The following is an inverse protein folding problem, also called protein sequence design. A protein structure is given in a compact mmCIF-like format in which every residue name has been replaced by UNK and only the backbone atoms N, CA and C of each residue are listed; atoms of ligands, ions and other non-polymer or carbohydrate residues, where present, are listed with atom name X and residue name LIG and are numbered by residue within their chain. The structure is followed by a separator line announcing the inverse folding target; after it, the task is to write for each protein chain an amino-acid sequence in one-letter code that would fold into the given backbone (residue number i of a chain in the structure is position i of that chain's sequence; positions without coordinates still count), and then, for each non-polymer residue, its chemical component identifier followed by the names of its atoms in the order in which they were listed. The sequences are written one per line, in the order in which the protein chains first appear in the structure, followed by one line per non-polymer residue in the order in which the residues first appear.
data_IF_618072440433
#
_entry.id   IF_618072440433
#
_cell.length_a   1.000
_cell.length_b   1.000
_cell.length_c   1.000
_cell.angle_alpha   90.00
_cell.angle_beta   90.00
_cell.angle_gamma   90.00
#
_symmetry.space_group_name_H-M   'P 1'
#
loop_
_entity.id
_entity.type
_entity.pdbx_description
1 polymer ?
#
# COMPACT_ATOMS: atom_id res chain seq x y z
N UNK A 1 -6.60 21.19 18.68
CA UNK A 1 -7.21 19.76 18.25
C UNK A 1 -5.93 19.44 18.96
N UNK A 2 -7.01 18.35 19.93
CA UNK A 2 -6.43 17.53 20.71
C UNK A 2 -5.73 16.04 20.01
N UNK A 3 -4.28 16.02 20.14
CA UNK A 3 -3.42 14.56 19.91
C UNK A 3 -3.45 14.07 20.94
N UNK A 4 -4.04 12.83 20.92
CA UNK A 4 -4.30 11.54 21.99
C UNK A 4 -2.35 11.25 21.60
N UNK A 5 -1.66 11.74 22.47
CA UNK A 5 -0.17 11.06 22.71
C UNK A 5 -0.29 10.01 23.80
N UNK A 6 -0.93 9.26 23.25
CA UNK A 6 -0.92 7.53 23.80
C UNK A 6 0.81 7.06 23.81
N UNK A 7 1.15 7.42 24.99
CA UNK A 7 2.39 7.08 25.90
C UNK A 7 2.85 5.43 26.09
N UNK A 8 1.83 4.75 26.00
CA UNK A 8 1.36 3.05 26.21
C UNK A 8 1.91 2.73 24.52
N UNK A 9 1.65 3.35 23.36
CA UNK A 9 0.76 2.63 22.27
C UNK A 9 2.61 3.40 21.04
N UNK A 10 4.35 4.03 21.75
CA UNK A 10 4.30 4.71 20.84
C UNK A 10 5.31 3.85 19.64
N UNK A 11 4.66 2.81 19.23
CA UNK A 11 5.30 1.96 18.59
C UNK A 11 4.34 1.09 18.23
N UNK A 12 3.38 1.04 16.66
CA UNK A 12 2.76 0.10 16.20
C UNK A 12 2.74 -1.26 16.62
N UNK A 13 1.84 -1.72 16.88
CA UNK A 13 1.85 -2.77 16.92
C UNK A 13 1.94 -3.75 15.63
N UNK A 14 3.23 -4.41 15.44
CA UNK A 14 3.25 -5.45 14.05
C UNK A 14 2.43 -6.12 13.51
N UNK A 15 1.64 -6.95 14.65
CA UNK A 15 0.90 -7.91 14.76
C UNK A 15 -0.37 -7.20 13.74
N UNK A 16 -0.80 -6.03 14.13
CA UNK A 16 -1.98 -5.61 13.75
C UNK A 16 -2.11 -4.47 12.10
N UNK A 17 -0.42 -4.35 11.90
CA UNK A 17 -0.24 -3.84 10.36
C UNK A 17 -0.26 -4.96 9.78
N UNK A 18 0.50 -6.04 10.40
CA UNK A 18 0.32 -7.47 9.64
C UNK A 18 -1.20 -7.88 8.90
N UNK A 19 -2.16 -8.00 10.26
CA UNK A 19 -3.67 -8.17 10.05
C UNK A 19 -4.41 -7.60 8.85
N UNK A 20 -4.14 -6.13 8.76
CA UNK A 20 -4.18 -5.03 7.76
C UNK A 20 -3.74 -4.90 6.39
N UNK A 21 -2.80 -5.37 6.61
CA UNK A 21 -2.15 -5.65 5.20
C UNK A 21 -2.96 -6.96 4.09
N UNK A 22 -3.12 -8.19 5.37
CA UNK A 22 -3.30 -9.35 5.01
C UNK A 22 -5.06 -9.21 4.56
N UNK A 23 -5.71 -8.48 5.62
CA UNK A 23 -6.90 -7.80 4.34
C UNK A 23 -6.86 -6.90 3.57
N UNK A 24 -5.74 -6.30 2.78
CA UNK A 24 -6.13 -5.51 1.57
C UNK A 24 -5.42 -6.24 0.89
N UNK A 25 -4.48 -7.12 0.73
CA UNK A 25 -4.36 -8.30 -0.12
C UNK A 25 -5.94 -9.29 -0.47
N UNK A 26 -6.35 -9.52 0.56
CA UNK A 26 -7.80 -10.23 0.45
C UNK A 26 -8.43 -9.36 -0.37
N UNK A 27 -8.67 -7.99 0.03
CA UNK A 27 -9.66 -7.64 -0.62
C UNK A 27 -9.13 -7.16 -2.17
N UNK A 28 -7.83 -6.77 -2.56
CA UNK A 28 -7.24 -6.85 -3.53
C UNK A 28 -7.99 -8.18 -5.15
N UNK A 29 -7.74 -9.38 -4.25
CA UNK A 29 -7.70 -11.08 -5.13
C UNK A 29 -9.64 -11.29 -4.63
N UNK A 30 -10.30 -10.25 -4.07
CA UNK A 30 -11.82 -10.53 -4.22
C UNK A 30 -12.30 -9.44 -5.05
N UNK A 31 -11.39 -8.09 -5.58
CA UNK A 31 -11.61 -7.71 -6.61
C UNK A 31 -12.16 -8.43 -7.77
N UNK A 32 -10.78 -8.89 -8.39
CA UNK A 32 -10.53 -9.79 -9.70
C UNK A 32 -11.05 -10.94 -9.55
N UNK A 33 -11.65 -11.78 -8.32
CA UNK A 33 -12.28 -12.45 -8.17
C UNK A 33 -14.01 -12.65 -9.04
N UNK A 34 -14.31 -10.96 -7.92
CA UNK A 34 -15.71 -11.02 -8.67
C UNK A 34 -16.22 -10.97 -9.84
N UNK A 35 -17.11 -11.88 -10.30
CA UNK A 35 -18.16 -11.38 -11.85
C UNK A 35 -19.20 -10.67 -11.57
N UNK A 36 -19.40 -10.06 -10.21
CA UNK A 36 -20.63 -9.21 -10.40
C UNK A 36 -20.03 -7.67 -10.08
N UNK A 37 -20.02 -6.53 -11.17
CA UNK A 37 -18.99 -5.26 -10.97
C UNK A 37 -19.43 -4.33 -9.91
N UNK A 38 -20.56 -4.34 -9.61
CA UNK A 38 -21.21 -3.76 -7.97
C UNK A 38 -20.35 -4.12 -6.83
N UNK A 39 -19.95 -5.48 -6.93
CA UNK A 39 -19.50 -6.12 -5.98
C UNK A 39 -17.86 -5.84 -5.84
N UNK A 40 -17.49 -6.21 -6.89
CA UNK A 40 -15.65 -6.09 -7.22
C UNK A 40 -15.79 -4.74 -6.65
N UNK A 41 -16.52 -3.37 -7.05
CA UNK A 41 -16.29 -2.20 -6.51
C UNK A 41 -16.51 -1.71 -5.56
N UNK A 42 -17.28 -2.62 -4.37
CA UNK A 42 -17.38 -2.89 -2.91
C UNK A 42 -15.92 -2.75 -2.26
N UNK A 43 -15.21 -4.11 -3.13
CA UNK A 43 -13.90 -4.79 -2.53
C UNK A 43 -12.95 -3.78 -3.01
N UNK A 44 -13.11 -2.86 -3.81
CA UNK A 44 -12.09 -1.95 -4.18
C UNK A 44 -12.34 -0.93 -3.37
N UNK A 45 -12.89 -0.10 -2.72
CA UNK A 45 -13.46 0.40 -1.88
C UNK A 45 -12.79 0.45 -0.59
N UNK A 46 -12.68 -1.38 -0.37
CA UNK A 46 -12.57 -1.39 0.98
C UNK A 46 -10.66 -1.71 0.82
N UNK A 47 -10.57 -2.14 -0.25
CA UNK A 47 -8.91 -1.88 -0.65
C UNK A 47 -8.51 -0.78 -0.42
N UNK A 48 -9.11 0.80 -1.03
CA UNK A 48 -8.56 1.98 -0.78
C UNK A 48 -8.34 2.63 0.43
N UNK A 49 -9.77 2.01 1.55
CA UNK A 49 -9.69 1.93 3.14
C UNK A 49 -9.02 1.11 3.72
N UNK A 50 -8.10 0.06 3.44
CA UNK A 50 -7.54 -0.87 4.15
C UNK A 50 -6.15 0.13 3.67
N UNK A 51 -5.90 0.46 2.96
CA UNK A 51 -4.25 0.92 2.74
C UNK A 51 -4.58 2.35 3.50
N UNK A 52 -5.56 3.16 3.54
CA UNK A 52 -5.70 4.42 3.98
C UNK A 52 -5.27 4.16 5.46
N UNK A 53 -6.21 3.22 6.25
CA UNK A 53 -5.78 3.02 7.19
C UNK A 53 -4.40 2.37 7.51
N UNK A 54 -3.58 1.58 6.81
CA UNK A 54 -2.28 1.50 7.29
C UNK A 54 -1.53 2.65 7.26
N UNK A 55 -1.92 3.84 6.43
CA UNK A 55 -1.06 4.91 6.07
C UNK A 55 -1.16 6.28 7.20
N UNK A 56 -2.57 5.70 7.86
CA UNK A 56 -2.57 6.59 9.24
C UNK A 56 -2.25 6.12 10.29
N UNK A 57 -1.87 4.04 10.24
CA UNK A 57 -1.45 3.75 10.57
C UNK A 57 0.85 4.28 10.07
N UNK A 58 1.38 3.74 10.86
CA UNK A 58 3.09 4.27 9.82
C UNK A 58 3.26 5.69 10.42
N UNK A 59 2.24 6.68 10.50
CA UNK A 59 1.93 7.89 10.76
C UNK A 59 1.81 8.64 9.55
N UNK A 60 1.62 8.18 8.63
CA UNK A 60 1.75 9.65 7.41
C UNK A 60 0.31 10.06 7.10
N UNK A 61 -0.29 10.43 8.18
CA UNK A 61 -2.14 10.75 8.04
C UNK A 61 -2.00 11.72 6.94
N UNK A 62 -1.40 12.53 6.46
CA UNK A 62 -2.26 13.77 5.42
C UNK A 62 -1.86 12.45 4.23
N UNK A 63 -1.21 11.68 3.66
CA UNK A 63 -1.56 10.80 2.08
C UNK A 63 -2.29 9.80 2.73
N UNK A 64 -2.52 9.19 3.92
CA UNK A 64 -3.69 8.26 3.77
C UNK A 64 -5.11 9.06 4.19
N UNK A 65 -5.36 10.07 4.43
CA UNK A 65 -6.30 11.58 4.26
C UNK A 65 -6.73 11.09 2.98
N UNK A 66 -5.65 11.53 2.00
CA UNK A 66 -5.55 11.91 0.61
C UNK A 66 -6.42 10.43 -0.02
N UNK A 67 -5.54 9.30 -0.24
CA UNK A 67 -6.54 8.23 -0.29
C UNK A 67 -7.82 7.54 -0.33
N UNK A 68 -7.57 8.23 0.91
CA UNK A 68 -9.43 8.06 1.31
C UNK A 68 -10.70 8.65 0.55
N UNK A 69 -10.05 10.02 0.33
CA UNK A 69 -10.77 11.21 -0.87
C UNK A 69 -10.83 10.40 -1.80
N UNK A 70 -9.63 9.98 -2.32
CA UNK A 70 -9.95 9.84 -3.71
C UNK A 70 -10.84 8.54 -4.06
N UNK A 71 -11.26 7.63 -3.14
CA UNK A 71 -11.96 6.28 -3.56
C UNK A 71 -13.50 6.63 -3.01
N UNK A 72 -13.80 8.28 -2.29
CA UNK A 72 -15.28 8.39 -2.89
C UNK A 72 -15.47 9.00 -4.24
N UNK A 73 -14.42 9.68 -4.60
CA UNK A 73 -14.87 10.06 -6.27
C UNK A 73 -14.78 8.88 -7.45
N UNK A 74 -13.73 7.90 -7.39
CA UNK A 74 -13.95 6.59 -8.14
C UNK A 74 -15.57 6.12 -8.02
N UNK A 75 -16.29 5.86 -6.51
CA UNK A 75 -17.47 5.42 -6.11
C UNK A 75 -18.13 6.07 -6.93
N UNK A 76 -18.23 7.41 -7.36
CA UNK A 76 -19.74 8.51 -8.21
C UNK A 76 -19.15 8.06 -9.31
N UNK A 77 -17.94 7.85 -10.10
CA UNK A 77 -17.82 7.38 -11.05
C UNK A 77 -18.58 6.11 -11.98
N UNK A 78 -18.04 5.14 -10.95
CA UNK A 78 -18.45 4.02 -10.90
C UNK A 78 -20.05 3.35 -10.81
N UNK A 79 -20.59 4.03 -10.33
CA UNK A 79 -21.86 3.88 -10.07
C UNK A 79 -22.96 4.42 -10.89
N UNK A 80 -22.37 4.87 -12.10
CA UNK A 80 -23.25 6.37 -13.09
C UNK A 80 -22.57 5.13 -14.64
N UNK A 81 -21.68 4.04 -14.40
CA UNK A 81 -21.70 3.43 -14.94
C UNK A 81 -22.64 2.70 -14.42
N UNK A 82 -22.72 2.12 -15.91
CA UNK A 82 -24.40 1.08 -15.89
C UNK A 82 -23.84 -0.05 -17.07
N UNK A 83 -22.46 -1.03 -16.54
CA UNK A 83 -21.90 -2.05 -16.68
C UNK A 83 -22.65 -2.96 -17.05
N UNK A 84 -23.19 -3.92 -18.20
CA UNK A 84 -23.94 -4.84 -18.40
C UNK A 84 -22.93 -5.90 -18.38
N UNK A 85 -23.03 -7.16 -17.60
CA UNK A 85 -22.22 -8.32 -18.03
C UNK A 85 -23.07 -8.82 -19.41
N UNK A 86 -21.90 -8.66 -20.13
CA UNK A 86 -21.49 -9.33 -21.18
C UNK A 86 -20.92 -10.83 -21.11
N UNK A 87 -22.22 -11.78 -21.20
CA UNK A 87 -21.78 -13.10 -20.52
C UNK A 87 -21.57 -13.50 -22.17
N UNK A 88 -19.81 -13.34 -22.62
CA UNK A 88 -18.96 -13.77 -23.30
C UNK A 88 -18.18 -15.30 -22.62
N UNK A 89 -18.88 -16.65 -22.03
CA UNK A 89 -18.71 -17.40 -21.74
C UNK A 89 -17.62 -18.78 -22.86
N UNK A 90 -16.98 -17.57 -22.88
CA UNK A 90 -15.61 -18.29 -23.39
C UNK A 90 -14.97 -18.96 -22.13
N UNK A 91 -14.76 -20.40 -22.38
CA UNK A 91 -14.50 -21.50 -21.71
C UNK A 91 -12.81 -21.52 -21.65
N UNK A 92 -11.61 -20.53 -21.36
CA UNK A 92 -11.19 -20.15 -21.18
C UNK A 92 -10.13 -19.92 -20.07
N UNK A 93 -9.66 -21.16 -19.06
CA UNK A 93 -9.74 -21.72 -17.61
C UNK A 93 -7.88 -21.45 -17.67
N UNK A 94 -7.43 -21.37 -18.77
CA UNK A 94 -5.64 -21.25 -18.89
C UNK A 94 -5.59 -19.96 -18.80
N UNK A 95 -6.70 -19.06 -18.57
CA UNK A 95 -5.98 -17.77 -18.51
C UNK A 95 -5.18 -17.54 -17.29
N UNK A 96 -5.93 -17.72 -16.20
CA UNK A 96 -5.47 -17.57 -14.84
C UNK A 96 -3.89 -18.43 -14.40
N UNK A 97 -3.74 -19.40 -15.00
CA UNK A 97 -2.19 -19.86 -15.05
C UNK A 97 -1.42 -18.76 -15.72
N UNK A 98 -1.92 -18.04 -17.08
CA UNK A 98 -0.49 -17.78 -17.46
C UNK A 98 -0.09 -16.00 -17.05
N UNK A 99 -1.54 -15.71 -16.01
CA UNK A 99 -1.60 -14.35 -14.81
C UNK A 99 -0.44 -14.50 -13.82
N UNK A 100 -0.64 -15.80 -13.22
CA UNK A 100 -0.15 -16.32 -11.92
C UNK A 100 2.02 -16.39 -12.67
N UNK A 101 1.91 -16.93 -13.92
CA UNK A 101 3.10 -17.39 -14.80
C UNK A 101 3.91 -15.80 -14.77
N UNK A 102 3.35 -14.60 -15.29
CA UNK A 102 3.18 -13.16 -15.42
C UNK A 102 3.52 -12.66 -14.29
N UNK A 103 2.55 -12.83 -13.26
CA UNK A 103 2.79 -12.09 -11.62
C UNK A 103 3.87 -12.54 -10.89
N UNK A 104 4.37 -13.82 -10.87
CA UNK A 104 5.85 -14.79 -10.59
C UNK A 104 7.09 -13.79 -11.37
N UNK A 105 7.18 -13.85 -12.24
CA UNK A 105 8.17 -13.61 -13.50
C UNK A 105 8.48 -11.73 -13.38
N UNK A 106 7.10 -11.03 -13.02
CA UNK A 106 7.65 -9.58 -12.51
C UNK A 106 7.94 -9.57 -11.34
N UNK A 107 7.41 -10.20 -10.25
CA UNK A 107 8.10 -9.85 -8.76
C UNK A 107 9.48 -10.40 -8.90
N UNK A 108 10.05 -11.30 -9.29
CA UNK A 108 11.63 -11.50 -9.17
C UNK A 108 12.53 -10.41 -9.46
N UNK A 109 12.54 -9.43 -10.56
CA UNK A 109 13.18 -8.17 -10.48
C UNK A 109 12.62 -6.73 -9.38
N UNK A 110 11.40 -6.91 -8.94
CA UNK A 110 11.22 -6.17 -8.34
C UNK A 110 11.90 -6.35 -6.85
N UNK A 111 11.73 -7.57 -6.34
CA UNK A 111 12.40 -8.19 -4.90
C UNK A 111 13.96 -7.51 -4.75
N UNK A 112 14.56 -7.86 -6.37
CA UNK A 112 15.91 -7.45 -6.60
C UNK A 112 16.11 -5.83 -6.11
N UNK A 113 15.27 -5.22 -6.76
CA UNK A 113 15.17 -3.68 -6.54
C UNK A 113 14.81 -2.94 -5.53
N UNK A 114 14.24 -3.83 -4.27
CA UNK A 114 13.87 -3.12 -2.92
C UNK A 114 15.33 -3.34 -2.21
N UNK A 115 16.24 -2.64 -1.50
CA UNK A 115 16.83 -1.82 -0.85
C UNK A 115 16.49 -3.16 0.60
N UNK A 116 16.78 -4.37 0.42
CA UNK A 116 17.13 -5.51 1.28
C UNK A 116 18.41 -5.38 2.14
N UNK A 117 18.65 -4.72 2.84
CA UNK A 117 20.30 -4.71 3.61
C UNK A 117 20.15 -6.22 4.13
N UNK A 118 20.89 -7.48 3.79
CA UNK A 118 21.51 -8.09 4.47
C UNK A 118 20.48 -8.96 5.33
N UNK A 119 19.23 -8.75 5.79
CA UNK A 119 18.82 -9.88 7.32
C UNK A 119 18.30 -11.13 6.42
N UNK A 120 18.11 -11.07 5.37
CA UNK A 120 17.48 -12.68 5.04
C UNK A 120 18.55 -13.27 4.54
N UNK A 121 19.64 -12.94 4.50
CA UNK A 121 21.32 -14.11 3.94
C UNK A 121 21.66 -14.67 5.54
N UNK A 122 21.30 -14.14 6.72
CA UNK A 122 21.93 -14.24 7.98
C UNK A 122 20.90 -15.14 8.24
N UNK A 123 19.38 -15.33 8.03
CA UNK A 123 18.65 -16.05 8.27
C UNK A 123 18.57 -17.28 7.26
N UNK A 124 19.16 -17.42 6.55
CA UNK A 124 18.94 -18.88 5.94
C UNK A 124 20.17 -19.38 6.58
N UNK A 125 21.53 -18.81 6.95
CA UNK A 125 22.63 -19.72 7.58
C UNK A 125 22.22 -19.88 9.34
N UNK A 126 20.85 -18.73 9.71
CA UNK A 126 20.07 -19.55 10.90
C UNK A 126 19.65 -20.92 10.98
N UNK A 127 18.83 -20.96 9.55
CA UNK A 127 17.86 -21.83 9.71
C UNK A 127 18.59 -23.62 9.71
N UNK A 128 19.72 -23.26 8.36
CA UNK A 128 20.86 -24.32 8.60
C UNK A 128 21.18 -24.92 9.70
N UNK A 129 21.27 -23.95 10.55
CA UNK A 129 21.89 -24.32 12.40
C UNK A 129 21.10 -24.46 13.25
N UNK A 130 19.63 -24.40 12.69
CA UNK A 130 18.74 -25.04 13.41
C UNK A 130 17.99 -26.33 12.86
N UNK A 131 18.33 -27.04 11.61
CA UNK A 131 18.11 -28.42 11.45
C UNK A 131 19.49 -28.82 11.73
N UNK A 132 20.76 -28.48 11.82
CA UNK A 132 21.89 -29.15 12.23
C UNK A 132 21.94 -29.22 13.54
N UNK A 133 21.63 -28.39 14.74
CA UNK A 133 21.31 -28.29 15.98
C UNK A 133 20.51 -29.39 16.37
N UNK A 134 18.93 -29.10 15.58
CA UNK A 134 17.88 -30.41 15.83
C UNK A 134 18.22 -31.87 15.49
N UNK A 135 19.68 -31.82 14.45
CA UNK A 135 20.21 -33.03 14.43
C UNK A 135 21.11 -33.78 15.20
N UNK A 136 21.83 -32.55 16.13
CA UNK A 136 22.74 -32.86 16.70
C UNK A 136 22.19 -33.00 17.99
N UNK A 137 21.34 -32.21 18.67
CA UNK A 137 20.34 -32.42 19.47
C UNK A 137 19.67 -34.09 19.93
N UNK A 138 19.25 -34.61 18.78
CA UNK A 138 19.45 -36.10 18.64
C UNK A 138 19.93 -37.00 19.17
N UNK A 139 21.55 -36.54 18.95
CA UNK A 139 22.26 -37.60 19.41
C UNK A 139 22.79 -37.07 20.26
N UNK A 140 23.01 -35.42 21.17
CA UNK A 140 23.89 -35.33 22.19
C UNK A 140 22.65 -35.16 23.41
N UNK A 141 22.41 -35.56 24.28
CA UNK A 141 21.61 -34.90 25.35
C UNK A 141 22.03 -33.71 26.12
N UNK A 142 21.13 -32.56 26.08
CA UNK A 142 21.32 -31.46 26.60
C UNK A 142 22.21 -30.32 26.02
N UNK A 143 21.69 -29.69 25.87
CA UNK A 143 22.66 -28.25 25.24
C UNK A 143 20.98 -26.91 25.82
N UNK A 144 21.50 -25.99 26.69
CA UNK A 144 20.77 -25.19 26.76
C UNK A 144 20.88 -23.96 25.82
N UNK A 145 19.84 -24.32 24.96
CA UNK A 145 19.48 -23.11 24.01
C UNK A 145 19.86 -21.79 24.44
N UNK A 146 19.89 -21.22 24.91
CA UNK A 146 19.80 -19.75 25.65
C UNK A 146 19.92 -18.39 24.68
N UNK A 147 18.79 -18.64 23.66
CA UNK A 147 18.52 -18.32 22.71
C UNK A 147 18.49 -16.53 23.39
N UNK A 148 19.30 -15.61 22.93
CA UNK A 148 19.13 -14.14 23.52
C UNK A 148 18.52 -13.53 22.38
N UNK A 149 17.50 -13.55 22.39
CA UNK A 149 16.69 -12.37 21.89
C UNK A 149 17.35 -11.19 21.62
N UNK A 150 18.26 -10.58 20.81
CA UNK A 150 18.53 -9.27 20.97
C UNK A 150 17.34 -8.35 20.31
N UNK A 151 16.02 -7.75 21.19
CA UNK A 151 15.28 -7.21 20.41
C UNK A 151 15.58 -5.99 21.00
N UNK A 152 16.42 -5.09 19.58
CA UNK A 152 16.42 -4.31 19.71
C UNK A 152 15.09 -3.21 19.67
N UNK A 153 14.87 -2.95 21.05
CA UNK A 153 13.90 -1.63 21.29
C UNK A 153 14.69 -0.43 20.62
N UNK A 154 14.03 0.41 19.60
CA UNK A 154 14.72 1.74 19.54
C UNK A 154 14.62 2.39 21.01
N UNK A 155 15.70 3.28 21.10
CA UNK A 155 15.50 4.21 22.48
C UNK A 155 15.33 5.27 21.81
N UNK A 156 13.87 5.44 21.98
CA UNK A 156 13.53 7.30 21.21
C UNK A 156 13.94 8.43 22.47
N UNK A 157 14.85 9.13 22.08
CA UNK A 157 14.91 10.21 23.23
C UNK A 157 14.01 11.30 22.59
N UNK A 158 13.08 11.33 23.54
CA UNK A 158 12.12 12.77 23.67
C UNK A 158 13.09 14.07 23.49
N UNK A 159 14.20 14.51 22.68
CA UNK A 159 14.53 15.75 22.40
C UNK A 159 13.27 17.03 22.64
N UNK A 160 13.77 17.83 23.79
CA UNK A 160 12.73 18.98 23.85
C UNK A 160 12.71 20.04 22.85
N UNK A 161 13.53 19.90 22.17
CA UNK A 161 13.83 21.08 21.53
C UNK A 161 13.37 21.06 19.99
N UNK A 162 12.96 19.55 19.45
CA UNK A 162 12.40 19.34 18.18
C UNK A 162 11.22 19.43 18.63
N UNK A 163 10.55 19.59 19.63
CA UNK A 163 8.76 19.68 19.66
C UNK A 163 8.93 21.17 19.94
N UNK A 164 9.65 21.93 19.67
CA UNK A 164 9.23 23.55 19.48
C UNK A 164 9.21 23.89 17.90
N UNK A 165 9.73 22.64 17.09
CA UNK A 165 9.81 22.80 15.69
C UNK A 165 8.75 21.76 15.06
N UNK A 166 8.02 21.41 15.50
CA UNK A 166 7.21 20.16 15.53
C UNK A 166 6.65 20.52 14.51
N UNK A 167 7.35 20.48 12.89
CA UNK A 167 6.45 21.06 12.06
C UNK A 167 5.85 19.67 11.64
N UNK A 168 3.82 19.79 11.01
CA UNK A 168 3.18 18.97 10.67
C UNK A 168 3.52 18.69 9.23
N UNK A 169 3.27 17.00 9.00
CA UNK A 169 3.67 16.76 7.41
C UNK A 169 3.30 17.73 6.81
N UNK A 170 1.99 18.41 6.32
CA UNK A 170 1.70 19.23 5.62
C UNK A 170 2.93 20.27 5.56
N UNK A 171 3.09 21.28 6.75
CA UNK A 171 3.82 22.52 6.27
C UNK A 171 5.36 21.68 6.31
N UNK A 172 5.78 21.00 6.50
CA UNK A 172 6.89 20.06 5.64
C UNK A 172 7.08 19.81 4.02
N UNK A 173 6.14 18.84 3.32
CA UNK A 173 5.77 18.51 2.57
C UNK A 173 5.69 19.83 1.70
N UNK A 174 5.07 20.83 2.32
CA UNK A 174 4.25 22.14 1.62
C UNK A 174 5.31 23.25 1.00
N UNK A 175 6.53 23.02 2.36
CA UNK A 175 7.59 23.84 2.19
C UNK A 175 8.44 23.64 1.26
N UNK A 176 9.03 22.51 0.59
CA UNK A 176 9.39 21.14 0.13
C UNK A 176 8.76 21.85 -1.43
N UNK A 177 7.80 21.45 -1.69
CA UNK A 177 7.06 21.47 -2.87
C UNK A 177 7.09 23.14 -3.22
N UNK A 178 6.82 24.15 -2.57
CA UNK A 178 6.58 24.94 -3.22
C UNK A 178 8.10 26.18 -3.49
N UNK A 179 8.88 25.72 -2.36
CA UNK A 179 10.36 26.15 -2.97
C UNK A 179 11.06 25.44 -3.68
N UNK A 180 11.40 24.09 -3.19
CA UNK A 180 12.32 23.84 -3.85
C UNK A 180 12.06 22.67 -5.23
N UNK A 181 10.56 22.03 -5.08
CA UNK A 181 10.29 21.02 -6.37
C UNK A 181 9.27 22.09 -7.28
N UNK A 182 9.16 23.35 -7.16
CA UNK A 182 8.18 24.32 -8.21
C UNK A 182 7.87 23.66 -9.41
N UNK A 183 8.97 23.76 -9.76
CA UNK A 183 8.87 23.00 -11.48
C UNK A 183 7.66 21.46 -11.22
N UNK A 184 7.95 20.83 -10.71
CA UNK A 184 7.09 19.41 -10.49
C UNK A 184 5.63 20.34 -10.80
N UNK A 185 5.36 20.89 -9.33
CA UNK A 185 4.09 21.67 -8.93
C UNK A 185 3.46 22.09 -10.55
N UNK A 186 4.23 22.91 -10.71
CA UNK A 186 3.85 23.78 -12.84
C UNK A 186 3.21 22.86 -13.18
N UNK A 187 3.97 21.68 -13.14
CA UNK A 187 3.52 20.34 -14.23
C UNK A 187 2.59 19.57 -13.97
N UNK A 188 2.22 19.27 -12.93
CA UNK A 188 1.17 18.99 -12.49
C UNK A 188 -0.06 19.91 -12.55
N UNK A 189 0.40 21.72 -12.53
CA UNK A 189 -1.16 22.32 -13.17
C UNK A 189 -1.11 22.00 -14.47
N UNK A 190 -0.46 21.87 -15.48
CA UNK A 190 -0.88 21.40 -16.69
C UNK A 190 -1.64 20.13 -16.68
N UNK A 191 -1.35 19.37 -16.24
CA UNK A 191 -1.84 17.80 -15.87
C UNK A 191 -3.32 18.22 -15.68
N UNK A 192 -3.84 18.94 -14.68
CA UNK A 192 -4.87 19.11 -14.37
C UNK A 192 -5.51 19.68 -15.39
N UNK A 193 -5.30 20.59 -15.96
CA UNK A 193 -5.76 21.65 -17.02
C UNK A 193 -5.75 20.76 -18.47
N UNK A 194 -4.78 19.81 -18.61
CA UNK A 194 -5.07 18.77 -20.02
C UNK A 194 -6.40 17.54 -19.71
N UNK A 195 -6.38 17.28 -18.17
CA UNK A 195 -7.26 16.63 -17.51
C UNK A 195 -8.61 16.99 -17.77
N UNK A 196 -9.01 17.97 -17.42
CA UNK A 196 -10.43 19.41 -17.43
C UNK A 196 -10.54 19.34 -19.17
N UNK A 197 -9.61 19.94 -20.03
CA UNK A 197 -9.73 20.24 -21.23
C UNK A 197 -10.35 18.89 -22.25
N UNK A 198 -9.39 18.21 -21.86
CA UNK A 198 -9.84 16.80 -22.02
C UNK A 198 -11.13 15.86 -21.63
N UNK A 199 -11.97 16.37 -20.50
CA UNK A 199 -12.53 15.64 -20.13
C UNK A 199 -14.35 16.66 -21.12
N UNK A 200 -13.59 17.80 -21.58
CA UNK A 200 -14.91 18.98 -21.74
C UNK A 200 -14.81 18.52 -23.01
N UNK A 201 -13.44 18.31 -24.17
CA UNK A 201 -13.67 17.18 -25.29
C UNK A 201 -13.99 16.31 -25.57
N UNK A 202 -14.36 15.22 -25.00
CA UNK A 202 -14.68 14.19 -24.78
C UNK A 202 -16.06 14.14 -24.80
N UNK A 203 -16.55 15.25 -23.97
CA UNK A 203 -18.34 15.13 -23.78
C UNK A 203 -18.34 16.26 -24.37
N UNK A 204 -18.04 16.89 -25.13
CA UNK A 204 -18.69 18.12 -26.15
C UNK A 204 -19.11 17.49 -27.67
N UNK A 205 -20.45 17.69 -27.46
CA UNK A 205 -21.14 17.05 -29.10
C UNK A 205 -21.18 18.19 -30.15
N UNK A 206 -20.67 17.86 -31.16
CA UNK A 206 -20.70 18.64 -32.18
C UNK A 206 -21.81 18.65 -32.63
N UNK A 207 -22.70 19.96 -32.95
CA UNK A 207 -24.19 20.57 -33.31
C UNK A 207 -23.79 20.54 -35.12
N UNK A 208 -24.07 19.30 -36.02
CA UNK A 208 -24.59 19.55 -37.18
C UNK A 208 -25.36 20.20 -37.46
N UNK A 209 -25.75 21.59 -37.71
CA UNK A 209 -26.65 21.67 -38.53
C UNK A 209 -26.99 21.60 -39.98
N UNK A 210 -27.74 20.46 -40.45
CA UNK A 210 -28.23 20.36 -41.96
C UNK A 210 -28.83 21.21 -42.32
N UNK A 211 -28.42 21.76 -43.28
CA UNK A 211 -28.91 22.55 -44.40
C UNK A 211 -29.40 21.31 -45.54
#
# INVERSE_FOLDING_TARGET
MFIIHETYTNGYRTDILDIISLLAILCGILVIISKNPIVSVLFLIGLFASISCYLIMLGLSFIGLSYQNCSILFLFILMLINIRISELQSNTSNSILLAIAIAISFNYPVFQLLPYNITILNNYYNLNHILQNIYLNLNNKKINLNLYNDDIYFVTSKIWDGNLIENSHITSIGNILYTSYNVWLILASFILLLAMVGAIVITIKPNTSNN
#
